data_IF_623716595420
#
_entry.id   IF_623716595420
#
_cell.length_a   1.000
_cell.length_b   1.000
_cell.length_c   1.000
_cell.angle_alpha   90.00
_cell.angle_beta   90.00
_cell.angle_gamma   90.00
#
_symmetry.space_group_name_H-M   'P 1'
#
loop_
_entity.id
_entity.type
_entity.pdbx_description
1 polymer ?
#
# COMPACT_ATOMS: atom_id res chain seq x y z
N UNK A 1 -9.86 -22.66 -17.69
CA UNK A 1 -10.19 -22.58 -16.29
C UNK A 1 -10.04 -21.40 -15.69
N UNK A 2 -10.80 -20.52 -15.59
CA UNK A 2 -10.59 -19.19 -15.16
C UNK A 2 -10.55 -18.45 -14.29
N UNK A 3 -9.31 -18.31 -14.40
CA UNK A 3 -8.49 -17.29 -13.20
C UNK A 3 -9.07 -15.75 -13.14
N UNK A 4 -10.06 -15.89 -12.80
CA UNK A 4 -11.08 -14.28 -12.43
C UNK A 4 -10.17 -13.96 -11.23
N UNK A 5 -9.21 -12.81 -11.15
CA UNK A 5 -8.56 -11.54 -11.33
C UNK A 5 -9.76 -11.09 -10.02
N UNK A 6 -9.77 -11.56 -8.64
CA UNK A 6 -10.03 -11.04 -7.51
C UNK A 6 -9.22 -10.04 -7.20
N UNK A 7 -8.79 -8.96 -8.03
CA UNK A 7 -8.80 -7.31 -7.49
C UNK A 7 -9.96 -6.95 -6.62
N UNK A 8 -9.96 -7.04 -5.13
CA UNK A 8 -10.51 -6.44 -4.36
C UNK A 8 -11.54 -5.25 -3.93
N UNK A 9 -12.39 -5.00 -5.21
CA UNK A 9 -12.86 -3.81 -5.50
C UNK A 9 -12.48 -2.71 -5.95
N UNK A 10 -10.24 -2.76 -5.78
CA UNK A 10 -10.02 -1.35 -5.99
C UNK A 10 -9.82 -1.15 -7.00
N UNK A 11 -10.11 -1.58 -8.33
CA UNK A 11 -9.47 -1.15 -9.82
C UNK A 11 -9.62 0.11 -10.25
N UNK A 12 -10.63 0.48 -9.97
CA UNK A 12 -11.41 1.65 -9.82
C UNK A 12 -10.05 2.96 -9.51
N UNK A 13 -9.60 2.18 -8.67
CA UNK A 13 -8.25 3.17 -7.93
C UNK A 13 -6.61 3.24 -8.34
N UNK A 14 -6.83 1.58 -8.49
CA UNK A 14 -5.30 1.12 -8.22
C UNK A 14 -4.96 0.45 -9.63
N UNK A 15 -4.17 0.79 -10.92
CA UNK A 15 -3.94 -0.07 -11.83
C UNK A 15 -2.48 -1.39 -11.56
N UNK A 16 -2.17 -1.73 -10.46
CA UNK A 16 -1.34 -2.22 -10.01
C UNK A 16 0.33 -1.72 -10.54
N UNK A 17 0.56 -0.50 -11.09
CA UNK A 17 2.25 0.01 -11.26
C UNK A 17 3.03 -0.17 -10.40
N UNK A 18 2.82 0.17 -9.14
CA UNK A 18 3.31 0.38 -7.98
C UNK A 18 3.98 1.71 -7.93
N UNK A 19 3.73 2.62 -8.60
CA UNK A 19 4.53 3.84 -8.64
C UNK A 19 3.87 4.69 -7.27
N UNK A 20 2.57 4.61 -7.46
CA UNK A 20 1.79 5.51 -6.26
C UNK A 20 2.32 4.55 -4.53
N UNK A 21 2.53 3.41 -4.91
CA UNK A 21 3.23 2.63 -3.64
C UNK A 21 4.92 3.26 -2.93
N UNK A 22 5.55 3.57 -4.22
CA UNK A 22 6.98 4.35 -4.06
C UNK A 22 7.09 5.15 -3.56
N UNK A 23 5.75 6.17 -3.68
CA UNK A 23 5.85 7.66 -2.78
C UNK A 23 6.43 7.72 -1.72
N UNK A 24 7.10 9.03 -1.46
CA UNK A 24 6.99 8.85 0.14
C UNK A 24 5.74 9.12 1.01
N UNK A 25 5.87 8.40 2.26
CA UNK A 25 4.54 8.32 3.09
C UNK A 25 4.41 7.65 4.21
N UNK A 26 3.50 7.75 4.75
CA UNK A 26 3.16 6.41 6.05
C UNK A 26 1.92 6.25 5.73
N UNK A 27 1.79 4.35 6.29
CA UNK A 27 0.57 4.12 5.66
C UNK A 27 0.35 3.29 7.02
N UNK A 28 -1.05 4.01 8.01
CA UNK A 28 -1.81 3.51 8.93
C UNK A 28 -2.27 2.03 8.94
N UNK A 29 -1.76 1.01 9.70
CA UNK A 29 -3.12 -0.21 10.15
C UNK A 29 -3.47 0.09 11.31
N UNK A 30 -4.74 -0.80 11.59
CA UNK A 30 -5.19 -0.99 12.88
C UNK A 30 -4.48 -1.75 13.68
N UNK A 31 -4.60 -1.85 14.74
CA UNK A 31 -3.55 -2.55 15.64
C UNK A 31 -3.60 -4.01 15.54
N UNK A 32 -5.05 -4.69 15.60
CA UNK A 32 -4.54 -6.15 14.88
C UNK A 32 -4.14 -6.81 13.54
N UNK A 33 -4.38 -5.40 12.83
CA UNK A 33 -3.67 -5.69 11.22
C UNK A 33 -2.00 -7.16 11.19
N UNK A 34 -1.57 -7.24 12.26
CA UNK A 34 -0.46 -7.76 12.49
C UNK A 34 -0.66 -9.41 12.34
N UNK A 35 -1.62 -9.92 13.49
CA UNK A 35 -1.95 -11.24 13.04
C UNK A 35 -2.00 -12.00 11.93
N UNK A 36 -2.68 -11.13 11.37
CA UNK A 36 -3.31 -11.89 9.75
C UNK A 36 -2.26 -11.24 8.88
N UNK A 37 -1.77 -10.22 9.36
CA UNK A 37 -0.47 -10.27 7.86
C UNK A 37 0.85 -10.97 8.01
N UNK A 38 0.96 -11.78 9.26
CA UNK A 38 2.52 -12.21 10.00
C UNK A 38 2.15 -13.55 9.21
N UNK A 39 0.82 -14.36 9.39
CA UNK A 39 0.45 -15.68 8.58
C UNK A 39 0.52 -15.58 7.49
N UNK A 40 0.40 -14.23 6.51
CA UNK A 40 -0.02 -14.11 5.03
C UNK A 40 1.83 -14.60 4.68
N UNK A 41 2.59 -13.50 5.65
CA UNK A 41 3.83 -13.36 5.45
C UNK A 41 4.52 -14.56 5.66
N UNK A 42 3.74 -15.83 6.39
CA UNK A 42 4.38 -16.97 7.43
C UNK A 42 5.95 -16.88 7.74
N UNK A 43 6.04 -16.03 8.58
CA UNK A 43 6.08 -15.83 9.72
C UNK A 43 5.85 -15.11 11.39
N UNK A 44 6.33 -15.36 12.22
CA UNK A 44 6.12 -14.96 13.65
C UNK A 44 5.56 -13.12 13.39
N UNK A 45 4.15 -13.33 14.44
CA UNK A 45 3.74 -12.32 14.73
C UNK A 45 4.47 -10.85 15.14
N UNK A 46 5.86 -11.37 16.14
CA UNK A 46 6.51 -10.15 17.05
C UNK A 46 7.85 -9.89 15.95
N UNK A 47 8.58 -10.65 15.31
CA UNK A 47 8.90 -10.35 14.11
C UNK A 47 8.57 -9.81 13.33
N UNK A 48 7.46 -9.55 12.50
CA UNK A 48 6.71 -8.71 11.83
C UNK A 48 6.21 -7.85 12.32
N UNK A 49 5.71 -7.10 13.31
CA UNK A 49 5.29 -6.04 14.18
C UNK A 49 6.95 -5.62 14.56
N UNK A 50 7.87 -6.09 14.75
CA UNK A 50 9.16 -5.40 14.80
C UNK A 50 9.62 -5.09 13.73
N UNK A 51 9.78 -5.65 12.59
CA UNK A 51 10.12 -5.68 11.06
C UNK A 51 9.28 -4.31 10.39
N UNK A 52 8.31 -4.51 10.42
CA UNK A 52 7.54 -3.47 9.15
C UNK A 52 6.56 -2.40 10.03
N UNK A 53 6.69 -2.27 11.74
CA UNK A 53 5.61 -1.07 11.64
C UNK A 53 6.36 -0.97 13.15
N UNK A 54 5.69 0.74 13.45
CA UNK A 54 6.21 1.37 14.52
C UNK A 54 4.45 1.65 15.19
N UNK A 55 4.58 2.11 16.50
CA UNK A 55 3.61 2.47 17.31
C UNK A 55 3.04 3.66 16.37
N UNK A 56 1.80 3.78 15.78
CA UNK A 56 1.52 5.55 15.64
C UNK A 56 1.24 6.35 16.70
N UNK A 57 1.04 7.76 16.72
CA UNK A 57 1.24 8.62 17.85
C UNK A 57 0.29 8.62 18.89
N UNK A 58 -1.27 7.93 18.16
CA UNK A 58 -2.28 7.98 19.16
C UNK A 58 -2.58 7.19 19.77
N UNK A 59 -1.26 6.13 19.82
CA UNK A 59 -1.16 4.74 20.00
C UNK A 59 -2.70 3.83 19.88
N UNK A 60 -3.34 3.81 19.47
CA UNK A 60 -4.28 3.10 18.51
C UNK A 60 -4.01 2.38 17.18
N UNK A 61 -3.11 2.75 16.43
CA UNK A 61 -2.95 2.43 15.09
C UNK A 61 -0.97 1.84 15.09
N UNK A 62 -1.19 1.17 14.02
CA UNK A 62 0.28 1.09 13.90
C UNK A 62 0.87 1.52 12.25
N UNK A 63 1.80 2.17 12.14
CA UNK A 63 2.45 2.79 11.31
C UNK A 63 3.64 1.92 10.40
N UNK A 64 3.54 1.97 9.37
CA UNK A 64 4.50 1.27 8.40
C UNK A 64 5.96 2.16 8.93
N UNK A 65 7.22 1.25 8.47
CA UNK A 65 8.38 2.02 8.45
C UNK A 65 8.59 2.38 7.14
N UNK A 66 9.63 3.28 7.26
CA UNK A 66 9.92 3.83 6.12
C UNK A 66 10.96 2.89 5.28
N UNK A 67 11.29 2.97 4.27
CA UNK A 67 12.55 2.32 3.81
C UNK A 67 13.67 3.77 3.63
N UNK A 68 14.82 3.29 3.31
CA UNK A 68 15.96 4.31 3.40
C UNK A 68 15.34 5.42 1.80
N UNK A 69 14.64 4.54 0.65
CA UNK A 69 14.50 5.27 -0.27
C UNK A 69 12.73 6.17 -0.35
N UNK A 70 12.32 6.23 0.99
CA UNK A 70 11.46 6.65 1.47
C UNK A 70 10.21 5.95 1.12
N UNK A 71 10.14 4.81 0.86
CA UNK A 71 8.77 4.34 0.13
C UNK A 71 8.24 3.31 1.17
N UNK A 72 7.05 2.83 0.75
CA UNK A 72 6.49 1.68 1.92
C UNK A 72 7.17 0.41 2.14
N UNK A 73 7.55 0.17 2.83
CA UNK A 73 8.47 -1.58 3.12
C UNK A 73 8.07 -2.71 2.56
N UNK A 74 6.76 -2.56 2.37
CA UNK A 74 6.29 -3.78 1.64
C UNK A 74 6.44 -3.79 0.49
N UNK A 75 6.78 -2.79 -0.57
CA UNK A 75 7.03 -2.86 -1.97
C UNK A 75 8.56 -3.27 -1.99
N UNK A 76 7.98 -4.29 -2.68
CA UNK A 76 9.61 -4.78 -3.27
C UNK A 76 9.61 -4.68 -5.23
N UNK A 77 10.81 -5.21 -5.66
CA UNK A 77 10.88 -4.97 -7.21
C UNK A 77 9.99 -5.47 -7.85
N UNK A 78 9.22 -6.47 -7.57
CA UNK A 78 8.06 -7.68 -8.06
C UNK A 78 6.62 -6.71 -7.79
N UNK A 79 6.82 -6.02 -6.61
CA UNK A 79 5.18 -5.45 -6.10
C UNK A 79 5.10 -4.97 -4.84
N UNK A 80 3.90 -5.15 -4.38
CA UNK A 80 3.33 -5.20 -2.54
C UNK A 80 3.28 -6.77 -2.66
N UNK A 81 4.02 -7.01 -1.63
CA UNK A 81 4.15 -8.45 -1.14
C UNK A 81 2.78 -8.77 -0.21
N UNK A 82 2.25 -7.30 0.15
CA UNK A 82 0.86 -7.83 1.07
C UNK A 82 -0.46 -6.97 0.38
N UNK A 83 -0.47 -7.19 -1.18
CA UNK A 83 -1.56 -6.78 -1.95
C UNK A 83 -2.67 -6.80 -1.14
N UNK A 84 -2.94 -8.21 -0.76
CA UNK A 84 -4.35 -8.68 -0.19
C UNK A 84 -4.91 -7.88 1.31
N UNK A 85 -4.06 -8.08 1.52
CA UNK A 85 -3.84 -6.88 3.12
C UNK A 85 -3.87 -5.39 3.01
N UNK A 86 -3.60 -4.88 1.69
CA UNK A 86 -3.43 -3.54 1.63
C UNK A 86 -4.62 -2.84 2.71
N UNK A 87 -4.43 -1.88 3.69
CA UNK A 87 -5.23 -1.02 4.54
C UNK A 87 -5.75 0.30 3.11
N UNK A 88 -7.48 0.57 3.88
CA UNK A 88 -8.10 1.40 2.78
C UNK A 88 -7.19 2.44 2.07
N UNK A 89 -6.25 3.13 3.17
CA UNK A 89 -5.55 4.29 2.44
C UNK A 89 -4.96 3.54 1.23
N UNK A 90 -4.46 2.20 1.50
CA UNK A 90 -3.36 1.65 -0.12
C UNK A 90 -4.32 1.34 -0.84
N UNK A 91 -5.99 0.97 -0.81
CA UNK A 91 -6.86 0.48 -1.47
C UNK A 91 -7.60 2.03 -2.43
N UNK A 92 -7.63 3.25 -1.88
CA UNK A 92 -7.93 4.49 -2.79
C UNK A 92 -6.63 5.52 -2.60
N UNK A 93 -5.76 5.51 -2.67
CA UNK A 93 -4.62 5.88 -3.18
C UNK A 93 -4.51 6.22 -4.41
N UNK A 94 -4.01 7.06 -4.95
CA UNK A 94 -3.88 8.31 -4.75
C UNK A 94 -5.35 9.10 -4.49
N UNK A 95 -6.66 8.84 -4.97
CA UNK A 95 -7.42 9.56 -5.18
C UNK A 95 -8.37 10.32 -4.29
N UNK A 96 -8.29 9.55 -2.83
CA UNK A 96 -9.10 9.63 -1.64
C UNK A 96 -7.78 10.37 -0.74
N UNK A 97 -6.82 10.12 -1.08
CA UNK A 97 -5.10 10.58 -0.22
C UNK A 97 -4.65 11.15 -1.12
N UNK A 98 -5.04 12.29 -1.41
CA UNK A 98 -4.56 13.03 -2.83
C UNK A 98 -3.45 13.74 -2.38
N UNK A 99 -2.55 13.14 -3.10
CA UNK A 99 -0.59 14.24 -3.03
C UNK A 99 -0.88 15.26 -3.96
N UNK A 100 -1.00 16.69 -3.42
CA UNK A 100 -1.18 18.00 -4.40
C UNK A 100 0.54 18.02 -5.41
N UNK A 101 1.36 16.94 -5.35
CA UNK A 101 2.40 17.19 -6.25
C UNK A 101 2.18 16.31 -7.56
N UNK A 102 1.52 17.32 -8.45
CA UNK A 102 1.41 16.97 -10.11
C UNK A 102 2.96 15.88 -10.66
N UNK A 103 3.72 15.71 -10.40
CA UNK A 103 5.14 15.16 -10.48
C UNK A 103 4.53 14.03 -10.52
N UNK A 104 4.27 13.66 -8.76
CA UNK A 104 3.92 12.38 -8.44
C UNK A 104 2.68 12.01 -9.30
N UNK A 105 1.61 12.43 -9.19
CA UNK A 105 0.35 11.79 -9.71
C UNK A 105 0.53 11.50 -11.23
N UNK A 106 1.42 12.21 -12.22
CA UNK A 106 2.01 12.08 -13.41
C UNK A 106 2.98 10.79 -13.55
N UNK A 107 3.19 9.95 -12.20
CA UNK A 107 3.93 8.93 -12.85
C UNK A 107 2.96 7.56 -12.74
N UNK A 108 1.48 7.87 -12.04
CA UNK A 108 0.95 6.67 -11.75
C UNK A 108 0.07 6.49 -13.50
N UNK A 109 0.21 5.01 -13.22
CA UNK A 109 -0.12 4.44 -14.88
C UNK A 109 -1.57 4.80 -14.81
N UNK A 110 -2.83 4.90 -13.58
CA UNK A 110 -4.38 4.89 -13.48
C UNK A 110 -4.50 6.30 -14.23
N UNK A 111 -3.74 7.17 -13.72
CA UNK A 111 -4.28 8.60 -14.08
C UNK A 111 -3.66 9.15 -15.60
N UNK A 112 -2.81 8.51 -15.97
CA UNK A 112 -2.10 8.81 -17.30
C UNK A 112 -3.02 7.96 -18.00
N UNK A 113 -3.70 7.06 -17.69
CA UNK A 113 -4.91 6.18 -18.80
C UNK A 113 -6.22 6.95 -18.82
N UNK A 114 -6.42 7.59 -17.44
CA UNK A 114 -7.51 8.61 -17.00
C UNK A 114 -7.59 9.67 -17.96
N UNK A 115 -6.31 10.41 -17.93
CA UNK A 115 -6.03 12.04 -18.86
C UNK A 115 -5.75 11.73 -20.46
N UNK A 116 -5.47 10.67 -21.01
CA UNK A 116 -5.95 10.61 -22.24
C UNK A 116 -7.16 10.03 -22.71
N UNK A 117 -8.27 9.78 -22.02
CA UNK A 117 -9.23 9.92 -22.36
C UNK A 117 -10.38 10.99 -22.28
N UNK A 118 -9.83 12.54 -21.76
CA UNK A 118 -10.47 13.31 -21.75
C UNK A 118 -9.51 13.90 -22.31
#
# INVERSE_FOLDING_TARGET
MNGGDERNGDARYCAGCTACCRWPGVVTFPADAVGPLADYLGMDERACADLFFDIADNRGQLRTKKTTDGGCIFVGETGCRIYPHRPRQCRTFPYEWQRPEAACMAQCALHKALKRRA
#
